data_IF_408915550224
#
_entry.id   IF_408915550224
#
_cell.length_a   1.000
_cell.length_b   1.000
_cell.length_c   1.000
_cell.angle_alpha   90.00
_cell.angle_beta   90.00
_cell.angle_gamma   90.00
#
_symmetry.space_group_name_H-M   'P 1'
#
loop_
_entity.id
_entity.type
_entity.pdbx_description
1 polymer ?
#
# COMPACT_ATOMS: atom_id res chain seq x y z
N UNK A 1 -9.70 19.36 11.11
CA UNK A 1 -9.54 20.18 9.78
C UNK A 1 -10.15 21.91 9.58
N UNK A 2 -10.77 22.02 10.30
CA UNK A 2 -11.17 23.66 10.50
C UNK A 2 -10.51 24.72 10.77
N UNK A 3 -8.64 24.51 10.67
CA UNK A 3 -7.80 25.46 11.13
C UNK A 3 -6.62 25.08 10.14
N UNK A 4 -6.04 24.58 9.33
CA UNK A 4 -4.61 24.19 8.78
C UNK A 4 -5.10 24.53 7.69
N UNK A 5 -3.83 25.10 7.12
CA UNK A 5 -3.82 26.25 5.97
C UNK A 5 -3.41 24.39 4.65
N UNK A 6 -4.07 24.69 3.99
CA UNK A 6 -3.80 24.05 3.51
C UNK A 6 -3.07 24.16 1.78
N UNK A 7 -2.42 23.86 1.44
CA UNK A 7 -1.48 24.15 0.05
C UNK A 7 -1.17 23.12 -0.88
N UNK A 8 -1.37 23.29 -2.19
CA UNK A 8 -1.38 22.24 -3.65
C UNK A 8 -0.43 23.00 -3.92
N UNK A 9 0.66 21.60 -3.93
CA UNK A 9 1.51 21.81 -5.41
C UNK A 9 1.79 21.51 -6.69
N UNK A 10 1.17 21.97 -7.48
CA UNK A 10 0.58 20.78 -9.32
C UNK A 10 1.32 21.35 -10.06
N UNK A 11 2.17 20.40 -11.06
CA UNK A 11 2.90 20.66 -11.80
C UNK A 11 4.13 20.18 -11.76
N UNK A 12 4.76 19.74 -12.67
CA UNK A 12 6.35 19.25 -12.58
C UNK A 12 7.30 20.34 -12.02
N UNK A 13 6.99 21.43 -12.25
CA UNK A 13 7.66 22.33 -12.04
C UNK A 13 7.98 23.25 -10.18
N UNK A 14 6.86 22.56 -9.33
CA UNK A 14 7.12 22.71 -8.34
C UNK A 14 6.41 21.54 -7.77
N UNK A 15 6.65 20.30 -8.03
CA UNK A 15 6.52 18.86 -7.51
C UNK A 15 7.70 18.26 -6.95
N UNK A 16 8.80 18.65 -7.15
CA UNK A 16 10.37 18.58 -6.78
C UNK A 16 10.09 18.93 -5.57
N UNK A 17 9.61 20.19 -5.01
CA UNK A 17 9.53 20.38 -3.56
C UNK A 17 9.23 19.49 -2.41
N UNK A 18 7.75 19.08 -3.38
CA UNK A 18 7.07 17.94 -2.57
C UNK A 18 8.14 16.54 -2.20
N UNK A 19 8.17 15.91 -3.42
CA UNK A 19 8.92 14.52 -3.40
C UNK A 19 10.08 14.49 -3.24
N UNK A 20 10.89 15.62 -2.75
CA UNK A 20 12.14 15.72 -2.64
C UNK A 20 12.82 16.54 -1.22
N UNK A 21 11.78 17.38 -0.25
CA UNK A 21 11.82 17.59 1.14
C UNK A 21 12.19 16.29 1.65
N UNK A 22 13.55 16.72 2.75
CA UNK A 22 13.44 16.34 3.92
C UNK A 22 12.79 15.46 4.94
N UNK A 23 12.60 15.03 5.51
CA UNK A 23 11.52 14.66 6.43
C UNK A 23 11.56 15.85 7.74
N UNK A 24 12.30 16.62 8.22
CA UNK A 24 12.59 17.68 8.60
C UNK A 24 11.66 18.74 8.13
N UNK A 25 11.50 18.66 7.09
CA UNK A 25 10.89 20.36 6.18
C UNK A 25 9.82 19.90 6.09
N UNK A 26 8.84 18.73 5.75
CA UNK A 26 7.73 18.04 5.33
C UNK A 26 7.67 16.59 5.91
N UNK A 27 6.80 16.41 7.20
CA UNK A 27 7.17 15.09 7.51
C UNK A 27 5.30 14.55 7.43
N UNK A 28 5.35 13.43 6.82
CA UNK A 28 4.59 12.16 6.57
C UNK A 28 3.93 12.06 8.40
N UNK A 29 4.21 11.72 9.28
CA UNK A 29 4.10 11.50 10.28
C UNK A 29 2.70 11.81 11.16
N UNK A 30 2.15 13.74 11.07
CA UNK A 30 1.47 14.06 11.68
C UNK A 30 -0.33 13.92 10.66
N UNK A 31 -0.14 13.89 9.26
CA UNK A 31 -1.00 13.02 8.39
C UNK A 31 -1.34 12.06 8.11
N UNK A 32 -0.19 10.88 8.61
CA UNK A 32 -0.59 9.25 8.77
C UNK A 32 -1.09 8.64 10.07
N UNK A 33 -1.23 9.87 11.28
CA UNK A 33 -1.08 9.25 12.45
C UNK A 33 -2.51 8.66 12.63
N UNK A 34 -3.57 8.84 11.60
CA UNK A 34 -5.13 8.39 11.88
C UNK A 34 -4.93 6.65 11.68
N UNK A 35 -3.39 5.92 10.83
CA UNK A 35 -3.62 4.76 10.69
C UNK A 35 -2.76 4.16 11.80
N UNK A 36 -2.49 4.69 13.29
CA UNK A 36 -1.99 4.08 14.29
C UNK A 36 -2.85 3.23 14.50
N UNK A 37 -4.47 3.17 14.72
CA UNK A 37 -5.18 2.22 15.67
C UNK A 37 -5.52 1.24 14.57
N UNK A 38 -4.98 1.08 13.36
CA UNK A 38 -5.48 -0.05 12.22
C UNK A 38 -3.91 -0.87 12.43
N UNK A 39 -3.04 -0.18 12.21
CA UNK A 39 -1.88 -1.11 12.06
C UNK A 39 -1.14 -1.52 13.19
N UNK A 40 -1.38 -0.43 14.88
CA UNK A 40 -0.65 -0.58 15.98
C UNK A 40 -0.05 0.18 16.70
N UNK A 41 0.44 0.26 17.71
CA UNK A 41 1.31 0.87 18.15
C UNK A 41 2.69 0.59 17.66
N UNK A 42 3.83 1.80 17.82
CA UNK A 42 5.45 0.74 17.44
C UNK A 42 5.63 0.73 15.81
N UNK A 43 4.56 0.99 15.00
CA UNK A 43 4.41 0.19 13.57
C UNK A 43 4.12 1.83 12.78
N UNK A 44 5.27 1.87 11.64
CA UNK A 44 5.40 2.61 10.56
C UNK A 44 5.22 4.22 11.17
N UNK A 45 3.77 4.69 10.95
CA UNK A 45 3.78 6.24 11.34
C UNK A 45 3.65 6.53 12.88
N UNK A 46 3.90 5.33 13.69
CA UNK A 46 3.98 5.50 15.60
C UNK A 46 5.61 5.38 15.79
N UNK A 47 6.58 5.26 14.68
CA UNK A 47 8.13 5.57 15.25
C UNK A 47 8.69 6.48 14.45
N UNK A 48 9.74 7.11 15.25
CA UNK A 48 10.48 7.58 14.76
C UNK A 48 11.14 7.39 13.20
N UNK A 49 11.35 8.63 12.44
CA UNK A 49 11.97 8.51 11.19
C UNK A 49 13.03 7.37 10.94
N UNK A 50 14.16 7.37 11.60
CA UNK A 50 15.10 6.36 11.26
C UNK A 50 14.82 4.75 11.52
N UNK A 51 13.87 4.50 12.67
CA UNK A 51 13.10 2.76 13.03
C UNK A 51 11.91 2.71 11.86
N UNK A 52 11.51 4.39 11.40
CA UNK A 52 10.36 4.26 10.17
C UNK A 52 11.08 3.25 9.30
N UNK A 53 12.32 4.16 8.40
CA UNK A 53 13.53 3.55 7.25
C UNK A 53 13.89 2.13 7.63
N UNK A 54 14.11 1.77 9.01
CA UNK A 54 14.10 -0.08 8.66
C UNK A 54 13.42 -0.58 8.53
N UNK A 55 11.99 -0.59 9.31
CA UNK A 55 11.04 -0.79 8.99
C UNK A 55 10.17 -0.92 7.27
N UNK A 56 10.39 -0.08 6.56
CA UNK A 56 10.22 0.44 4.95
C UNK A 56 10.96 -1.10 4.44
N UNK A 57 12.44 -0.94 4.86
CA UNK A 57 13.47 -2.03 4.01
C UNK A 57 12.60 -3.31 4.43
N UNK A 58 12.62 -3.59 5.22
CA UNK A 58 11.91 -4.58 5.43
C UNK A 58 10.65 -5.05 4.36
N UNK A 59 9.63 -4.04 4.15
CA UNK A 59 8.19 -4.15 3.43
C UNK A 59 8.88 -4.21 1.57
N UNK A 60 9.77 -3.36 1.80
CA UNK A 60 10.65 -3.07 0.62
C UNK A 60 10.94 -4.89 -0.34
N UNK A 61 12.06 -5.50 0.77
CA UNK A 61 12.66 -6.22 0.27
C UNK A 61 11.80 -7.64 0.00
N UNK A 62 10.48 -7.62 0.87
CA UNK A 62 9.44 -8.77 0.86
C UNK A 62 9.04 -8.22 -1.40
N UNK A 63 9.08 -6.68 -1.55
CA UNK A 63 8.46 -6.44 -2.66
C UNK A 63 9.25 -6.42 -3.93
N UNK A 64 10.49 -6.88 -3.05
CA UNK A 64 11.45 -6.91 -4.63
C UNK A 64 11.25 -7.90 -5.67
N UNK A 65 12.19 -7.97 -6.84
CA UNK A 65 11.57 -8.76 -8.04
C UNK A 65 11.72 -10.07 -7.89
N UNK A 66 13.05 -10.68 -7.46
CA UNK A 66 13.12 -11.92 -6.80
C UNK A 66 12.20 -12.94 -6.06
N UNK A 67 11.25 -11.88 -4.83
CA UNK A 67 10.55 -12.14 -4.27
C UNK A 67 8.87 -12.08 -4.80
N UNK A 68 8.87 -10.97 -5.69
CA UNK A 68 7.67 -10.87 -6.53
C UNK A 68 7.51 -12.27 -7.61
N UNK A 69 8.64 -12.84 -8.14
CA UNK A 69 8.87 -13.97 -8.78
C UNK A 69 8.48 -15.41 -8.31
N UNK A 70 8.91 -15.15 -7.03
CA UNK A 70 8.22 -16.19 -6.15
C UNK A 70 6.32 -16.66 -5.60
N UNK A 71 5.84 -15.11 -5.93
CA UNK A 71 4.12 -15.03 -5.74
C UNK A 71 3.56 -15.55 -6.63
N UNK A 72 3.87 -15.07 -8.42
CA UNK A 72 3.16 -15.23 -9.38
C UNK A 72 2.62 -16.82 -9.26
N UNK A 73 3.31 -17.72 -9.47
CA UNK A 73 2.17 -19.11 -9.01
C UNK A 73 1.41 -19.03 -7.87
N UNK A 74 1.04 -18.80 -6.84
CA UNK A 74 0.65 -18.23 -5.73
C UNK A 74 -0.91 -17.28 -6.39
N UNK A 75 -0.47 -15.82 -7.24
CA UNK A 75 -1.87 -15.55 -7.51
C UNK A 75 -2.14 -16.12 -8.61
N UNK A 76 -1.44 -16.59 -9.37
CA UNK A 76 -2.16 -17.56 -10.81
C UNK A 76 -2.75 -18.56 -10.12
N UNK A 77 -2.85 -19.17 -9.62
CA UNK A 77 -3.53 -19.95 -8.24
C UNK A 77 -5.01 -20.10 -7.81
N UNK A 78 -4.60 -18.54 -6.75
CA UNK A 78 -5.51 -18.11 -6.18
C UNK A 78 -6.80 -17.88 -7.11
N UNK A 79 -6.48 -16.99 -8.53
CA UNK A 79 -7.31 -16.79 -9.38
C UNK A 79 -7.80 -17.63 -10.45
N UNK A 80 -7.02 -18.82 -9.93
CA UNK A 80 -7.55 -19.53 -11.09
C UNK A 80 -9.14 -20.58 -9.99
N UNK A 81 -8.77 -20.55 -8.99
CA UNK A 81 -8.98 -21.37 -7.86
C UNK A 81 -10.72 -20.17 -7.44
N UNK A 82 -10.52 -19.05 -7.82
CA UNK A 82 -11.58 -18.26 -7.77
C UNK A 82 -12.26 -18.17 -8.41
N UNK A 83 -12.17 -18.12 -9.64
CA UNK A 83 -12.69 -18.02 -11.44
C UNK A 83 -13.13 -19.38 -11.55
N UNK A 84 -12.75 -20.25 -10.92
CA UNK A 84 -12.98 -22.26 -11.37
C UNK A 84 -14.62 -22.36 -10.94
N UNK A 85 -15.46 -20.82 -10.02
CA UNK A 85 -16.29 -21.11 -9.23
C UNK A 85 -17.36 -20.46 -10.56
N UNK A 86 -17.06 -20.03 -11.54
CA UNK A 86 -18.25 -19.22 -12.68
C UNK A 86 -18.60 -19.87 -13.62
N UNK A 87 -19.53 -20.10 -13.60
CA UNK A 87 -20.59 -20.11 -15.47
C UNK A 87 -19.91 -19.83 -16.53
N UNK A 88 -20.27 -20.61 -17.40
CA UNK A 88 -20.08 -20.02 -18.66
C UNK A 88 -20.38 -18.76 -19.09
N UNK A 89 -20.90 -18.08 -18.89
CA UNK A 89 -21.62 -16.89 -19.30
C UNK A 89 -22.43 -16.42 -18.18
N UNK A 90 -21.99 -15.02 -17.49
CA UNK A 90 -23.03 -14.43 -16.45
C UNK A 90 -22.66 -12.85 -16.40
N UNK A 91 -23.53 -11.92 -15.67
CA UNK A 91 -22.84 -10.82 -15.09
C UNK A 91 -22.43 -10.86 -13.17
N UNK A 92 -21.10 -9.95 -13.28
CA UNK A 92 -21.25 -9.70 -11.89
C UNK A 92 -20.52 -8.19 -11.41
N UNK A 93 -20.60 -7.96 -10.08
CA UNK A 93 -19.67 -6.72 -10.04
C UNK A 93 -18.02 -6.56 -9.85
N UNK A 94 -17.68 -6.38 -10.82
CA UNK A 94 -16.08 -6.68 -10.91
C UNK A 94 -15.54 -5.79 -9.76
N UNK A 95 -16.19 -4.87 -9.58
CA UNK A 95 -15.23 -4.48 -8.40
C UNK A 95 -15.37 -5.17 -6.75
N UNK A 96 -16.40 -5.97 -6.80
CA UNK A 96 -16.77 -6.76 -5.66
C UNK A 96 -15.96 -7.74 -5.55
N UNK A 97 -15.86 -8.67 -6.94
CA UNK A 97 -15.07 -10.08 -7.50
C UNK A 97 -13.85 -9.65 -7.40
N UNK A 98 -13.26 -8.63 -7.87
CA UNK A 98 -11.74 -8.17 -8.02
C UNK A 98 -11.18 -7.73 -6.55
N UNK A 99 -12.00 -7.18 -5.59
CA UNK A 99 -11.72 -7.04 -4.30
C UNK A 99 -11.57 -7.88 -3.49
N UNK A 100 -12.06 -9.32 -3.60
CA UNK A 100 -11.88 -10.68 -3.00
C UNK A 100 -10.62 -11.12 -3.42
N UNK A 101 -10.25 -11.15 -4.36
CA UNK A 101 -9.30 -11.48 -5.15
C UNK A 101 -8.10 -10.94 -4.79
N UNK A 102 -7.92 -9.83 -5.00
CA UNK A 102 -6.86 -9.03 -4.28
C UNK A 102 -6.66 -9.17 -2.87
N UNK A 103 -7.74 -9.84 -2.09
CA UNK A 103 -7.48 -10.05 -0.58
C UNK A 103 -6.88 -11.19 -0.94
N UNK A 104 -7.90 -12.70 -1.41
CA UNK A 104 -7.02 -13.80 -1.15
C UNK A 104 -5.48 -13.79 -2.01
N UNK A 105 -4.67 -13.16 -2.95
CA UNK A 105 -4.02 -13.58 -3.22
C UNK A 105 -2.59 -12.59 -2.22
N UNK A 106 -3.15 -11.46 -2.02
CA UNK A 106 -2.33 -10.60 -0.87
C UNK A 106 -2.39 -11.24 0.76
N UNK A 107 -2.93 -12.03 0.99
CA UNK A 107 -3.32 -12.75 2.00
C UNK A 107 -2.09 -13.90 2.08
N UNK A 108 -2.10 -14.50 0.68
CA UNK A 108 -1.08 -15.65 0.49
C UNK A 108 0.52 -15.66 0.53
N UNK A 109 0.60 -14.20 -0.39
CA UNK A 109 2.19 -13.14 -0.77
C UNK A 109 2.66 -12.86 0.24
N UNK A 110 1.58 -12.25 0.88
CA UNK A 110 2.35 -11.23 2.35
C UNK A 110 1.96 -11.79 3.38
#
# INVERSE_FOLDING_TARGET
MFHKNITFMIGPEVSAHFFKAPESELSQQEVYQFNVPTFGPGVVFDVDYSVRQEQFRFFTEALRVNKLKSYVDQMVTEAQDYFSKWGESGEVDLKYELEHLIILTASRCL
#
